data_IF_231510264175
#
_entry.id   IF_231510264175
#
_cell.length_a   1.000
_cell.length_b   1.000
_cell.length_c   1.000
_cell.angle_alpha   90.00
_cell.angle_beta   90.00
_cell.angle_gamma   90.00
#
_symmetry.space_group_name_H-M   'P 1'
#
loop_
_entity.id
_entity.type
_entity.pdbx_description
1 polymer ?
#
# COMPACT_ATOMS: atom_id res chain seq x y z
N UNK A 1 -10.35 7.22 5.35
CA UNK A 1 -9.23 7.36 5.83
C UNK A 1 -8.23 7.04 5.05
N UNK A 2 -6.89 7.81 4.95
CA UNK A 2 -6.16 7.63 3.68
C UNK A 2 -5.50 6.58 2.79
N UNK A 3 -4.86 6.63 2.19
CA UNK A 3 -3.86 5.32 1.67
C UNK A 3 -2.46 5.47 2.50
N UNK A 4 -2.27 4.32 2.97
CA UNK A 4 -1.28 3.63 3.70
C UNK A 4 0.09 2.90 2.79
N UNK A 5 1.34 3.37 3.26
CA UNK A 5 2.99 3.09 3.10
C UNK A 5 2.91 1.54 3.35
N UNK A 6 2.74 1.23 4.27
CA UNK A 6 2.98 0.04 4.63
C UNK A 6 1.59 -0.97 5.41
N UNK A 7 1.78 -1.88 5.63
CA UNK A 7 0.33 -2.98 5.87
C UNK A 7 0.80 -2.59 7.44
N UNK A 8 -0.35 -2.81 8.09
CA UNK A 8 -0.76 -3.31 9.36
C UNK A 8 0.09 -4.37 10.02
N UNK A 9 0.19 -5.69 8.83
CA UNK A 9 1.19 -6.82 9.29
C UNK A 9 2.59 -6.31 8.86
N UNK A 10 2.98 -5.61 7.88
CA UNK A 10 4.65 -5.27 8.10
C UNK A 10 4.99 -4.73 9.63
N UNK A 11 4.24 -3.56 10.19
CA UNK A 11 4.37 -3.38 10.97
C UNK A 11 4.55 -4.06 12.28
N UNK A 12 3.08 -5.18 12.88
CA UNK A 12 3.63 -5.91 13.83
C UNK A 12 4.66 -6.70 13.63
N UNK A 13 5.17 -7.07 12.55
CA UNK A 13 5.84 -8.62 12.29
C UNK A 13 7.49 -7.71 12.70
N UNK A 14 7.51 -5.97 12.51
CA UNK A 14 8.79 -5.99 12.92
C UNK A 14 8.86 -5.33 14.01
N UNK A 15 7.87 -5.13 14.82
CA UNK A 15 7.75 -4.72 16.40
C UNK A 15 7.65 -6.10 17.20
N UNK A 16 7.48 -6.87 16.69
CA UNK A 16 7.05 -8.29 17.22
C UNK A 16 6.10 -8.14 18.05
N UNK A 17 5.34 -7.64 17.56
CA UNK A 17 3.69 -7.44 18.29
C UNK A 17 2.87 -8.47 18.30
N UNK A 18 2.20 -8.84 19.28
CA UNK A 18 0.82 -9.70 19.42
C UNK A 18 -0.03 -9.31 18.55
N UNK A 19 -0.93 -9.92 18.13
CA UNK A 19 -2.02 -9.36 17.10
C UNK A 19 -3.12 -9.32 17.81
N UNK A 20 -3.46 -8.32 18.55
CA UNK A 20 -4.30 -8.28 19.26
C UNK A 20 -5.17 -7.24 19.03
N UNK A 21 -6.94 -7.29 18.43
CA UNK A 21 -7.89 -5.96 18.93
C UNK A 21 -7.36 -4.54 19.40
N UNK A 22 -7.21 -4.97 20.27
CA UNK A 22 -6.90 -3.75 21.22
C UNK A 22 -5.79 -2.78 20.77
N UNK A 23 -3.92 -3.51 20.01
CA UNK A 23 -2.91 -3.09 19.31
C UNK A 23 -4.08 -2.37 17.68
N UNK A 24 -4.53 -2.78 17.70
CA UNK A 24 -4.30 -3.08 15.33
C UNK A 24 -4.99 -1.38 15.62
N UNK A 25 -6.28 -0.21 16.12
CA UNK A 25 -6.68 0.61 16.29
C UNK A 25 -5.45 1.26 16.39
N UNK A 26 -4.41 0.99 17.23
CA UNK A 26 -3.26 2.10 17.49
C UNK A 26 -2.27 1.60 16.26
N UNK A 27 -1.68 0.86 15.97
CA UNK A 27 -0.98 0.12 14.94
C UNK A 27 -1.69 1.17 13.87
N UNK A 28 -2.57 0.66 13.49
CA UNK A 28 -3.39 1.66 12.04
C UNK A 28 -3.11 3.61 12.66
N UNK A 29 -3.70 3.90 13.60
CA UNK A 29 -3.43 5.03 13.49
C UNK A 29 -1.69 5.81 13.24
N UNK A 30 -0.86 4.92 13.66
CA UNK A 30 0.26 5.50 13.51
C UNK A 30 0.81 5.00 12.04
N UNK A 31 0.43 4.23 11.95
CA UNK A 31 0.45 3.96 9.80
C UNK A 31 0.30 4.83 9.17
N UNK A 32 -1.14 5.44 9.65
CA UNK A 32 -2.03 6.62 8.73
C UNK A 32 -1.11 7.97 8.98
N UNK A 33 -0.87 7.94 10.37
CA UNK A 33 -0.22 9.13 10.57
C UNK A 33 1.27 9.39 9.99
N UNK A 34 2.03 8.27 9.68
CA UNK A 34 3.54 7.89 9.34
C UNK A 34 3.41 8.19 7.62
N UNK A 35 2.04 7.83 7.06
CA UNK A 35 2.24 8.13 5.78
C UNK A 35 1.51 9.81 5.13
N UNK A 36 0.56 9.90 5.68
CA UNK A 36 0.37 11.35 6.20
C UNK A 36 1.63 12.46 6.03
N UNK A 37 2.56 11.67 6.99
CA UNK A 37 3.87 12.71 6.94
C UNK A 37 5.02 12.44 6.06
N UNK A 38 5.24 11.46 5.74
CA UNK A 38 5.13 10.90 4.76
C UNK A 38 5.44 11.89 3.45
N UNK A 39 3.81 11.96 3.20
CA UNK A 39 3.66 12.86 2.16
C UNK A 39 3.46 14.51 2.21
N UNK A 40 3.81 14.72 3.28
CA UNK A 40 4.41 16.62 3.44
C UNK A 40 5.48 16.35 3.47
N UNK A 41 6.61 15.25 3.74
CA UNK A 41 7.99 15.28 4.09
C UNK A 41 8.72 15.31 2.68
N UNK A 42 8.48 14.44 1.45
CA UNK A 42 8.24 14.49 0.31
C UNK A 42 7.41 15.33 -0.57
N UNK A 43 6.49 15.83 -0.08
CA UNK A 43 5.73 16.97 -1.40
C UNK A 43 5.12 15.82 -2.43
N UNK A 44 4.58 14.94 -2.42
CA UNK A 44 4.43 13.92 -3.12
C UNK A 44 3.35 13.02 -2.48
N UNK A 45 2.43 12.51 -3.20
CA UNK A 45 1.82 11.64 -3.01
C UNK A 45 1.64 10.31 -3.74
N UNK A 46 1.88 9.27 -3.14
CA UNK A 46 2.60 8.08 -4.25
C UNK A 46 1.84 7.44 -4.40
N UNK A 47 0.62 6.87 -4.05
CA UNK A 47 -0.60 6.32 -5.07
C UNK A 47 -1.32 6.44 -5.96
N UNK A 48 -2.05 5.80 -6.81
CA UNK A 48 -2.57 5.85 -8.29
C UNK A 48 -3.46 6.35 -7.69
N UNK A 49 -3.84 7.34 -8.48
CA UNK A 49 -5.66 7.99 -8.47
C UNK A 49 -6.48 8.53 -9.47
N UNK A 50 -7.43 7.80 -9.58
CA UNK A 50 -7.92 8.68 -11.27
C UNK A 50 -8.88 9.95 -10.86
N UNK A 51 -8.49 10.87 -11.45
CA UNK A 51 -9.38 11.63 -11.03
C UNK A 51 -8.99 12.74 -11.87
N UNK A 52 -10.22 13.96 -12.07
CA UNK A 52 -10.42 14.93 -12.82
C UNK A 52 -9.66 16.14 -12.24
N UNK A 53 -8.68 17.19 -12.33
CA UNK A 53 -7.90 17.90 -11.83
C UNK A 53 -8.01 19.32 -12.86
N UNK A 54 -8.65 20.66 -11.88
CA UNK A 54 -8.44 21.40 -12.90
C UNK A 54 -7.28 22.74 -12.71
N UNK A 55 -6.20 23.28 -13.73
CA UNK A 55 -5.60 24.50 -13.54
C UNK A 55 -6.28 25.70 -14.53
N UNK A 56 -5.39 26.39 -13.83
CA UNK A 56 -5.43 27.92 -14.32
C UNK A 56 -4.93 27.67 -15.58
N UNK A 57 -5.47 29.15 -16.59
CA UNK A 57 -4.63 29.19 -17.51
C UNK A 57 -2.97 29.68 -17.51
N UNK A 58 -2.03 28.86 -18.22
CA UNK A 58 -0.75 29.49 -17.64
C UNK A 58 -0.23 31.17 -17.80
N UNK A 59 -0.51 31.92 -16.83
CA UNK A 59 0.33 33.29 -16.77
C UNK A 59 0.92 33.85 -17.61
N UNK A 60 1.06 35.63 -18.12
CA UNK A 60 1.09 36.16 -19.46
C UNK A 60 2.51 35.72 -20.05
N UNK A 61 3.13 35.43 -19.06
CA UNK A 61 4.80 34.81 -19.07
C UNK A 61 5.41 33.54 -18.94
N UNK A 62 4.42 32.48 -18.91
CA UNK A 62 4.46 31.59 -19.32
C UNK A 62 4.04 31.24 -20.56
N UNK A 63 5.02 29.63 -20.98
CA UNK A 63 4.51 29.47 -22.88
C UNK A 63 3.51 28.84 -22.73
N UNK A 64 2.59 29.83 -23.57
CA UNK A 64 1.42 29.17 -23.43
C UNK A 64 0.85 27.69 -24.12
N UNK A 65 1.51 27.03 -24.53
CA UNK A 65 1.46 25.55 -24.97
C UNK A 65 2.44 24.83 -24.18
N UNK A 66 2.66 25.27 -22.18
CA UNK A 66 3.26 24.17 -21.41
C UNK A 66 1.97 24.85 -20.10
N UNK A 67 1.98 23.41 -19.71
CA UNK A 67 1.13 23.89 -18.00
C UNK A 67 2.47 22.67 -17.09
N UNK A 68 2.11 23.23 -15.90
CA UNK A 68 3.12 22.85 -14.97
C UNK A 68 2.02 22.61 -14.20
N UNK A 69 2.37 20.96 -13.47
CA UNK A 69 1.41 20.38 -12.49
C UNK A 69 0.84 20.86 -10.99
N UNK A 70 2.11 21.53 -11.18
CA UNK A 70 2.54 21.86 -9.60
C UNK A 70 2.49 20.81 -8.41
N UNK A 71 1.53 21.15 -7.53
CA UNK A 71 1.50 19.58 -6.25
C UNK A 71 0.96 18.50 -7.18
N UNK A 72 0.37 18.08 -8.49
CA UNK A 72 0.02 17.09 -8.60
C UNK A 72 0.70 16.25 -9.91
N UNK A 73 0.96 15.58 -9.68
CA UNK A 73 2.09 14.61 -10.14
C UNK A 73 0.69 13.50 -11.00
N UNK A 74 1.55 13.63 -12.57
CA UNK A 74 0.12 12.08 -13.12
C UNK A 74 1.27 11.08 -14.10
N UNK A 75 0.56 9.97 -13.79
CA UNK A 75 1.26 8.56 -14.15
C UNK A 75 0.44 8.78 -15.75
N UNK A 76 -0.48 8.77 -16.02
CA UNK A 76 -1.00 8.77 -17.74
C UNK A 76 -2.36 9.30 -17.82
N UNK A 77 -2.62 9.98 -19.07
CA UNK A 77 -3.28 10.96 -19.42
C UNK A 77 -4.60 10.70 -20.33
N UNK A 78 -5.53 10.40 -19.63
CA UNK A 78 -7.14 10.01 -20.03
C UNK A 78 -7.89 10.97 -21.20
N UNK A 79 -7.47 12.45 -21.08
CA UNK A 79 -8.52 13.30 -21.64
C UNK A 79 -7.97 14.47 -20.89
N UNK A 80 -7.57 15.76 -21.87
CA UNK A 80 -7.56 16.99 -21.83
C UNK A 80 -8.52 17.84 -22.74
N UNK A 81 -9.15 18.86 -21.82
CA UNK A 81 -9.79 20.01 -22.48
C UNK A 81 -9.09 21.52 -21.92
N UNK A 82 -8.99 22.75 -22.65
CA UNK A 82 -9.40 23.89 -22.43
C UNK A 82 -10.24 24.74 -23.05
N UNK A 83 -11.10 25.29 -22.03
CA UNK A 83 -12.04 26.52 -22.41
C UNK A 83 -13.17 25.59 -22.92
N UNK A 84 -13.12 24.36 -22.87
CA UNK A 84 -14.58 24.04 -22.65
C UNK A 84 -14.63 22.96 -24.08
N UNK A 85 -13.23 23.31 -24.96
CA UNK A 85 -12.79 22.44 -26.24
C UNK A 85 -12.28 21.18 -25.69
N UNK A 86 -11.84 20.04 -26.31
CA UNK A 86 -11.39 18.95 -26.31
C UNK A 86 -10.37 18.91 -26.82
N UNK A 87 -8.95 18.76 -26.11
CA UNK A 87 -7.84 18.94 -26.96
C UNK A 87 -7.62 17.27 -27.59
N UNK A 88 -6.97 16.75 -28.39
CA UNK A 88 -6.77 15.49 -28.69
C UNK A 88 -5.04 15.08 -28.10
N UNK A 89 -5.46 14.18 -27.36
CA UNK A 89 -4.50 13.56 -26.15
C UNK A 89 -3.20 13.30 -27.38
N UNK A 90 -3.23 12.55 -28.63
CA UNK A 90 -2.19 12.70 -29.68
C UNK A 90 -1.35 13.64 -29.72
N UNK A 91 -1.81 15.00 -29.66
CA UNK A 91 -1.06 16.17 -29.55
C UNK A 91 -0.34 16.44 -28.58
N UNK A 92 -0.53 15.79 -27.45
CA UNK A 92 0.14 16.19 -25.80
C UNK A 92 1.20 15.40 -25.59
N UNK A 93 2.61 15.88 -24.94
CA UNK A 93 3.46 15.41 -24.49
C UNK A 93 3.26 15.28 -22.58
N UNK A 94 3.74 14.50 -22.42
CA UNK A 94 3.58 14.26 -21.06
C UNK A 94 5.14 14.03 -20.68
N UNK A 95 5.86 15.04 -19.84
CA UNK A 95 7.36 15.75 -19.11
C UNK A 95 7.49 15.50 -18.36
N UNK A 96 8.37 15.16 -17.45
CA UNK A 96 9.92 14.51 -18.66
C UNK A 96 9.58 13.28 -19.30
N UNK A 97 10.17 12.73 -20.95
CA UNK A 97 9.73 11.98 -21.18
C UNK A 97 10.69 11.10 -20.85
N UNK A 98 11.89 11.58 -20.44
CA UNK A 98 13.46 10.49 -20.26
C UNK A 98 13.30 9.54 -19.05
N UNK A 99 12.33 10.23 -18.02
CA UNK A 99 12.28 9.04 -16.59
C UNK A 99 11.19 8.48 -16.76
N UNK A 100 9.74 8.80 -17.96
CA UNK A 100 8.76 8.51 -17.59
C UNK A 100 7.43 9.12 -16.48
N UNK A 101 6.80 8.27 -15.88
CA UNK A 101 6.04 8.89 -14.59
C UNK A 101 7.04 8.86 -13.53
N UNK A 102 6.76 9.81 -12.75
CA UNK A 102 5.80 10.91 -12.67
C UNK A 102 6.15 11.86 -13.70
N UNK A 103 4.89 12.10 -14.78
CA UNK A 103 4.78 13.37 -15.33
C UNK A 103 4.83 14.81 -14.65
N UNK A 104 5.42 16.05 -14.53
CA UNK A 104 5.41 17.18 -13.72
C UNK A 104 4.68 18.32 -14.53
N UNK A 105 5.09 18.06 -16.25
CA UNK A 105 4.36 19.01 -16.54
C UNK A 105 3.56 18.46 -17.98
N UNK A 106 2.85 19.52 -18.44
CA UNK A 106 2.68 18.60 -19.88
C UNK A 106 2.52 19.93 -20.83
N UNK A 107 3.19 19.17 -21.92
CA UNK A 107 3.44 20.61 -23.00
C UNK A 107 2.44 19.88 -24.61
N UNK A 108 1.53 21.02 -25.36
CA UNK A 108 0.83 20.83 -26.44
C UNK A 108 2.25 20.61 -27.25
N UNK A 109 2.07 19.71 -28.51
CA UNK A 109 2.72 19.81 -29.22
C UNK A 109 2.59 21.28 -30.50
N UNK A 110 3.84 21.61 -30.77
CA UNK A 110 4.15 23.22 -31.21
C UNK A 110 4.10 23.27 -32.74
N UNK A 111 4.21 21.95 -33.10
CA UNK A 111 3.83 21.52 -34.86
C UNK A 111 2.29 21.20 -35.33
N UNK A 112 1.71 21.31 -34.01
CA UNK A 112 -0.40 21.27 -34.30
C UNK A 112 -0.98 22.59 -34.40
N UNK A 113 -1.88 22.52 -34.20
CA UNK A 113 -3.27 23.65 -34.27
C UNK A 113 -3.74 23.42 -32.59
N UNK A 114 -3.06 22.95 -31.91
CA UNK A 114 -3.53 22.63 -30.24
C UNK A 114 -2.88 23.61 -29.27
N UNK A 115 -3.89 24.28 -28.77
CA UNK A 115 -3.93 25.27 -28.08
C UNK A 115 -4.54 25.48 -26.71
N UNK A 116 -4.00 26.18 -25.17
CA UNK A 116 -4.82 26.33 -24.25
C UNK A 116 -5.58 27.53 -24.63
N UNK A 117 -6.88 27.65 -23.89
CA UNK A 117 -7.51 29.02 -23.49
C UNK A 117 -8.95 28.63 -24.55
N UNK A 118 -9.32 30.11 -24.87
CA UNK A 118 -10.25 30.01 -25.72
C UNK A 118 -11.63 29.72 -25.04
N UNK A 119 -11.40 29.52 -23.87
CA UNK A 119 -12.65 30.19 -22.74
C UNK A 119 -13.55 31.24 -22.30
N UNK A 120 -14.14 31.28 -21.91
CA UNK A 120 -14.90 32.74 -21.06
C UNK A 120 -14.14 33.48 -19.83
N UNK A 121 -13.08 32.41 -18.90
CA UNK A 121 -12.19 32.94 -17.84
C UNK A 121 -10.89 31.92 -18.03
N UNK A 122 -10.08 32.60 -17.60
CA UNK A 122 -8.42 32.10 -17.73
C UNK A 122 -8.96 30.81 -16.15
N UNK A 123 -9.37 31.29 -15.47
CA UNK A 123 -9.71 30.68 -14.28
C UNK A 123 -10.25 28.76 -14.57
N UNK A 124 -9.22 27.86 -13.79
CA UNK A 124 -9.98 26.62 -14.04
C UNK A 124 -10.24 26.49 -15.71
N UNK A 125 -9.13 26.94 -16.35
CA UNK A 125 -9.39 26.95 -17.93
C UNK A 125 -9.48 25.53 -18.47
N UNK A 126 -7.87 24.73 -17.77
CA UNK A 126 -7.73 23.40 -18.31
C UNK A 126 -8.09 22.77 -17.70
N UNK A 127 -8.92 21.52 -17.91
CA UNK A 127 -9.45 20.13 -17.40
C UNK A 127 -8.82 19.05 -17.91
N UNK A 128 -7.73 18.09 -16.83
CA UNK A 128 -7.16 16.80 -16.98
C UNK A 128 -7.65 16.02 -15.69
N UNK A 129 -8.39 14.79 -17.24
CA UNK A 129 -8.77 13.46 -16.68
C UNK A 129 -7.25 12.25 -16.59
N UNK A 130 -7.35 12.00 -15.71
CA UNK A 130 -5.77 11.03 -15.80
C UNK A 130 -6.01 10.29 -15.03
N UNK A 131 -4.59 9.30 -14.62
CA UNK A 131 -3.97 8.60 -13.28
C UNK A 131 -3.02 9.22 -13.12
N UNK A 132 -3.46 10.10 -11.69
CA UNK A 132 -2.30 10.87 -10.76
C UNK A 132 -1.64 10.02 -9.74
N UNK A 133 -0.44 10.67 -9.63
CA UNK A 133 0.50 9.74 -8.61
C UNK A 133 1.41 9.49 -8.74
N UNK A 134 2.63 9.21 -8.01
CA UNK A 134 4.30 8.65 -8.53
C UNK A 134 4.54 7.41 -9.50
N UNK A 135 3.57 6.14 -9.13
CA UNK A 135 3.67 4.90 -9.68
C UNK A 135 2.43 4.44 -9.86
N UNK A 136 2.30 3.22 -10.93
CA UNK A 136 0.84 2.51 -10.91
C UNK A 136 1.71 0.70 -10.94
N UNK A 137 2.99 0.63 -10.56
CA UNK A 137 3.11 -0.59 -10.63
C UNK A 137 2.57 -1.40 -9.51
N UNK A 138 2.32 -2.45 -9.87
CA UNK A 138 1.71 -3.49 -9.38
C UNK A 138 2.15 -5.02 -10.11
N UNK A 139 1.74 -5.98 -8.67
CA UNK A 139 2.23 -6.92 -8.84
C UNK A 139 0.99 -8.22 -8.34
N UNK A 140 1.52 -9.00 -9.29
CA UNK A 140 -0.09 -10.03 -8.81
C UNK A 140 0.14 -10.49 -7.60
N UNK A 141 -0.92 -10.84 -7.13
CA UNK A 141 -0.69 -10.98 -5.41
C UNK A 141 -1.59 -12.22 -5.35
N UNK A 142 -3.09 -12.34 -5.58
CA UNK A 142 -3.54 -13.36 -5.71
C UNK A 142 -4.84 -13.72 -7.09
N UNK A 143 -5.40 -14.74 -6.72
CA UNK A 143 -6.92 -14.88 -7.65
C UNK A 143 -8.06 -14.71 -6.42
N UNK A 144 -9.08 -13.85 -7.07
CA UNK A 144 -10.39 -13.95 -6.71
C UNK A 144 -10.95 -15.73 -5.91
N UNK A 145 -10.66 -15.86 -4.91
CA UNK A 145 -11.08 -17.41 -4.48
C UNK A 145 -12.85 -17.52 -4.98
N UNK A 146 -13.89 -16.70 -4.49
CA UNK A 146 -15.02 -16.19 -4.94
C UNK A 146 -15.78 -15.00 -5.21
N UNK A 147 -16.69 -15.21 -6.04
CA UNK A 147 -17.16 -13.88 -7.00
C UNK A 147 -17.81 -12.71 -5.65
N UNK A 148 -17.42 -11.37 -6.40
CA UNK A 148 -17.91 -10.52 -5.26
C UNK A 148 -19.40 -9.97 -6.60
N UNK A 149 -20.20 -8.96 -6.05
CA UNK A 149 -20.94 -7.99 -6.90
C UNK A 149 -20.41 -6.41 -6.26
N UNK A 150 -20.79 -6.01 -7.35
CA UNK A 150 -20.21 -4.09 -7.16
C UNK A 150 -20.32 -3.40 -5.60
N UNK A 151 -21.64 -3.99 -4.96
CA UNK A 151 -22.02 -3.69 -3.63
C UNK A 151 -21.33 -4.56 -2.77
N UNK A 152 -20.66 -5.64 -2.68
CA UNK A 152 -20.23 -6.29 -1.47
C UNK A 152 -18.57 -5.48 -1.40
N UNK A 153 -18.85 -5.62 -0.11
CA UNK A 153 -17.55 -4.67 1.00
C UNK A 153 -16.93 -5.77 1.20
N UNK A 154 -16.60 -6.99 0.92
CA UNK A 154 -15.65 -7.90 1.25
C UNK A 154 -15.08 -9.30 0.14
N UNK A 155 -13.80 -8.97 -0.05
CA UNK A 155 -13.71 -9.84 -1.49
C UNK A 155 -12.65 -11.53 -0.55
N UNK A 156 -12.88 -12.70 -1.18
CA UNK A 156 -12.17 -13.65 -0.87
C UNK A 156 -11.24 -14.02 -2.05
N UNK A 157 -9.87 -14.17 -1.09
CA UNK A 157 -8.88 -14.69 -2.31
C UNK A 157 -8.16 -16.01 -2.12
N UNK A 158 -7.38 -16.14 -2.93
CA UNK A 158 -6.80 -17.64 -2.49
C UNK A 158 -5.63 -17.14 -1.66
N UNK A 159 -4.76 -18.49 -1.65
CA UNK A 159 -3.09 -17.47 -1.26
C UNK A 159 -2.94 -16.20 -1.58
N UNK A 160 -1.99 -15.77 -0.20
CA UNK A 160 -2.19 -14.18 -1.16
C UNK A 160 -0.78 -13.56 -0.65
N UNK A 161 0.17 -13.57 -1.00
CA UNK A 161 1.41 -12.76 -0.41
C UNK A 161 0.99 -11.94 -0.45
N UNK A 162 1.57 -11.35 1.02
CA UNK A 162 1.93 -9.94 1.05
C UNK A 162 0.70 -9.04 1.19
N UNK A 163 -1.06 -9.57 1.21
CA UNK A 163 -1.98 -8.55 1.24
C UNK A 163 -2.04 -8.74 2.66
N UNK A 164 -1.83 -7.04 3.02
CA UNK A 164 -2.45 -6.74 4.36
C UNK A 164 -3.44 -5.70 4.48
N UNK A 165 -3.73 -5.40 5.62
CA UNK A 165 -4.67 -3.80 5.74
C UNK A 165 -4.01 -2.64 5.78
N UNK A 166 -4.67 -2.03 4.89
CA UNK A 166 -4.00 -0.85 4.49
C UNK A 166 -3.50 -0.84 2.59
N UNK A 167 -3.49 -1.85 2.20
CA UNK A 167 -2.90 -2.54 1.19
C UNK A 167 -4.11 -1.90 -0.38
N UNK A 168 -3.24 -0.70 -1.30
CA UNK A 168 -4.09 -0.97 -2.38
C UNK A 168 -4.33 -1.88 -3.10
N UNK A 169 -5.31 -2.73 -3.56
CA UNK A 169 -5.83 -3.77 -4.67
C UNK A 169 -6.32 -3.22 -5.65
N UNK A 170 -6.09 -3.77 -7.31
CA UNK A 170 -6.57 -3.96 -8.35
C UNK A 170 -6.95 -5.13 -9.10
N UNK A 171 -8.12 -4.92 -9.15
CA UNK A 171 -9.01 -6.32 -9.85
C UNK A 171 -9.79 -5.66 -11.68
N UNK A 172 -9.36 -5.94 -12.35
CA UNK A 172 -9.55 -5.13 -13.39
C UNK A 172 -9.19 -3.55 -13.33
N UNK A 173 -10.28 -3.16 -13.75
CA UNK A 173 -9.99 -1.48 -13.64
C UNK A 173 -10.30 -1.00 -12.30
N UNK A 174 -10.78 -1.78 -11.72
CA UNK A 174 -11.18 -1.42 -10.08
C UNK A 174 -9.81 -1.33 -8.84
N UNK A 175 -9.90 -0.48 -8.30
CA UNK A 175 -8.94 0.36 -7.20
C UNK A 175 -10.27 -0.15 -6.09
N UNK A 176 -9.32 -0.85 -5.22
CA UNK A 176 -10.24 -1.10 -3.40
C UNK A 176 -9.36 -1.02 -2.85
N UNK A 177 -9.42 -0.22 -1.36
CA UNK A 177 -8.89 -0.52 -0.01
C UNK A 177 -9.03 -1.58 0.74
N UNK A 178 -8.40 -2.47 1.05
CA UNK A 178 -8.11 -3.16 2.30
C UNK A 178 -8.04 -2.70 3.44
N UNK A 179 -9.37 -2.93 4.19
CA UNK A 179 -9.75 -2.27 5.49
C UNK A 179 -10.03 -3.14 6.86
N UNK A 180 -9.69 -4.41 6.56
CA UNK A 180 -9.63 -5.46 7.64
C UNK A 180 -9.73 -6.83 6.61
N UNK A 181 -9.10 -7.79 7.30
CA UNK A 181 -9.16 -9.29 7.49
C UNK A 181 -9.88 -10.34 8.45
N UNK A 182 -10.05 -11.18 7.99
CA UNK A 182 -10.79 -11.99 8.63
C UNK A 182 -11.03 -13.71 7.95
N UNK A 183 -10.77 -14.62 8.85
CA UNK A 183 -10.94 -16.22 8.71
C UNK A 183 -11.71 -16.36 7.26
N UNK A 184 -11.49 -16.91 6.81
CA UNK A 184 -12.21 -17.57 5.25
C UNK A 184 -11.91 -19.37 5.24
N UNK A 185 -12.97 -19.81 4.81
CA UNK A 185 -12.86 -21.70 4.91
C UNK A 185 -11.67 -21.45 3.40
N UNK A 186 -10.54 -22.48 3.87
CA UNK A 186 -9.48 -22.94 2.38
C UNK A 186 -10.48 -23.95 1.55
N UNK A 187 -11.31 -24.53 1.47
CA UNK A 187 -12.04 -25.53 1.40
C UNK A 187 -10.83 -27.14 1.34
N UNK A 188 -9.90 -27.02 2.56
CA UNK A 188 -8.88 -28.11 2.67
C UNK A 188 -9.47 -28.49 4.51
N UNK A 189 -9.21 -29.83 4.30
CA UNK A 189 -9.75 -30.55 5.82
C UNK A 189 -8.08 -31.30 6.29
N UNK A 190 -8.46 -31.48 7.35
CA UNK A 190 -6.99 -31.95 8.18
C UNK A 190 -7.12 -33.54 7.78
N UNK A 191 -6.30 -33.76 7.21
CA UNK A 191 -5.99 -35.37 6.37
C UNK A 191 -5.30 -36.71 7.23
N UNK A 192 -5.01 -36.12 8.29
CA UNK A 192 -4.05 -36.86 9.70
C UNK A 192 -4.76 -35.96 10.87
N UNK A 193 -5.20 -36.68 11.65
CA UNK A 193 -5.68 -36.43 13.19
C UNK A 193 -4.18 -35.93 14.03
N UNK A 194 -4.34 -34.59 14.55
CA UNK A 194 -3.40 -33.85 15.38
C UNK A 194 -3.92 -34.20 17.04
N UNK A 195 -2.94 -34.13 17.77
CA UNK A 195 -3.39 -35.07 19.18
C UNK A 195 -3.20 -33.15 20.02
N UNK A 196 -3.50 -33.38 20.89
CA UNK A 196 -3.25 -32.22 21.91
C UNK A 196 -2.01 -32.14 22.29
N UNK A 197 -1.22 -32.50 21.74
CA UNK A 197 0.32 -32.02 22.06
C UNK A 197 1.19 -30.84 20.93
N UNK A 198 1.54 -30.05 21.62
CA UNK A 198 2.22 -29.17 20.28
C UNK A 198 3.70 -30.48 19.81
N UNK A 199 3.81 -31.53 19.67
CA UNK A 199 4.65 -32.13 19.41
C UNK A 199 4.54 -32.65 17.89
N UNK A 200 3.14 -32.44 17.74
CA UNK A 200 2.38 -33.04 15.79
C UNK A 200 2.63 -31.52 15.39
N UNK A 201 3.65 -31.46 14.71
CA UNK A 201 3.78 -30.03 13.89
C UNK A 201 3.55 -30.65 12.00
N UNK A 202 3.10 -31.50 11.52
CA UNK A 202 3.13 -31.83 10.21
C UNK A 202 1.23 -31.99 10.15
N UNK A 203 0.89 -30.49 9.75
CA UNK A 203 -0.12 -30.65 9.08
C UNK A 203 -0.42 -31.13 7.21
N UNK A 204 -1.15 -32.33 7.35
CA UNK A 204 -1.69 -33.37 6.41
C UNK A 204 -2.73 -32.24 5.59
N UNK A 205 -3.03 -31.87 4.66
CA UNK A 205 -3.71 -31.46 3.32
C UNK A 205 -3.77 -32.19 1.79
N UNK A 206 -5.21 -31.96 1.62
CA UNK A 206 -5.47 -32.77 0.08
C UNK A 206 -4.57 -32.18 -1.21
N UNK A 207 -4.31 -30.78 -0.80
CA UNK A 207 -3.40 -29.99 -1.54
C UNK A 207 -2.55 -29.13 -1.32
N UNK A 208 -1.06 -29.41 -0.96
CA UNK A 208 -0.37 -28.20 -0.35
C UNK A 208 -0.31 -26.99 -1.01
N UNK A 209 -0.39 -26.67 -2.19
CA UNK A 209 -0.37 -25.78 -3.45
C UNK A 209 -1.40 -24.26 -2.76
N UNK A 210 -1.94 -24.79 -2.13
CA UNK A 210 -3.11 -23.79 -1.72
C UNK A 210 -2.86 -23.29 -0.61
N UNK A 211 -1.89 -22.81 -0.29
CA UNK A 211 -1.09 -22.44 1.07
C UNK A 211 0.21 -22.05 1.21
N UNK A 212 0.50 -21.28 1.48
CA UNK A 212 1.79 -20.18 1.70
C UNK A 212 2.44 -20.23 2.81
N UNK A 213 4.43 -19.90 3.17
CA UNK A 213 4.71 -20.62 4.13
C UNK A 213 4.39 -18.89 4.86
N UNK A 214 4.43 -17.95 6.18
CA UNK A 214 3.89 -17.51 6.93
C UNK A 214 2.52 -17.24 7.15
N UNK A 215 1.48 -17.86 6.65
CA UNK A 215 0.23 -17.56 6.59
C UNK A 215 -0.17 -18.59 7.82
N UNK A 216 -1.15 -18.16 8.72
CA UNK A 216 -1.80 -18.22 10.26
C UNK A 216 -3.07 -18.93 9.72
N UNK A 217 -3.23 -20.69 10.01
CA UNK A 217 -4.35 -21.33 9.99
C UNK A 217 -4.93 -21.21 11.39
N UNK A 218 -6.31 -21.51 11.03
CA UNK A 218 -7.33 -21.55 12.01
C UNK A 218 -7.42 -22.73 11.95
N UNK A 219 -7.69 -24.02 12.95
CA UNK A 219 -8.53 -25.12 13.14
C UNK A 219 -9.58 -25.14 14.40
N UNK A 220 -10.37 -25.15 14.05
CA UNK A 220 -11.56 -25.42 15.75
C UNK A 220 -11.24 -23.69 16.45
N UNK A 221 -10.41 -23.92 16.92
CA UNK A 221 -10.25 -22.59 18.19
C UNK A 221 -8.48 -22.31 18.39
N UNK A 222 -7.80 -23.22 17.33
CA UNK A 222 -6.44 -23.24 17.85
C UNK A 222 -5.68 -22.52 16.41
N UNK A 223 -4.47 -21.38 16.57
CA UNK A 223 -4.09 -21.14 15.46
C UNK A 223 -2.77 -21.64 15.37
N UNK A 224 -2.14 -21.64 13.98
CA UNK A 224 -1.23 -22.32 13.52
C UNK A 224 -0.31 -21.44 12.52
N UNK A 225 0.56 -21.27 12.44
CA UNK A 225 1.92 -20.65 11.55
C UNK A 225 2.46 -21.68 10.82
N UNK A 226 2.22 -21.64 9.94
CA UNK A 226 3.02 -22.26 8.17
C UNK A 226 4.42 -21.76 8.60
N UNK A 227 5.33 -22.95 8.19
CA UNK A 227 7.32 -22.66 8.59
C UNK A 227 7.76 -23.01 7.14
N UNK A 228 6.82 -24.19 7.03
CA UNK A 228 7.54 -24.83 5.80
C UNK A 228 6.28 -25.80 4.84
N UNK A 229 6.39 -26.21 3.75
CA UNK A 229 5.63 -26.48 2.96
C UNK A 229 6.82 -27.48 2.18
N UNK A 230 6.04 -28.96 2.58
CA UNK A 230 6.55 -30.44 1.74
C UNK A 230 5.36 -31.20 1.08
N UNK A 231 5.25 -30.34 -0.40
CA UNK A 231 4.13 -31.46 -0.90
C UNK A 231 2.83 -30.75 -0.25
N UNK A 232 2.23 -32.01 0.18
CA UNK A 232 0.97 -31.93 0.68
C UNK A 232 1.21 -31.49 2.79
N UNK A 233 2.26 -31.61 3.04
CA UNK A 233 2.40 -31.92 4.35
C UNK A 233 3.01 -29.86 4.59
N UNK A 234 1.80 -29.67 5.46
CA UNK A 234 2.47 -28.33 6.29
C UNK A 234 3.60 -28.14 7.75
N UNK A 235 4.43 -27.77 7.80
CA UNK A 235 5.38 -28.07 8.56
C UNK A 235 4.39 -26.64 9.56
N UNK A 236 4.18 -26.58 10.53
CA UNK A 236 3.28 -25.48 11.48
C UNK A 236 4.28 -25.08 12.60
N UNK A 237 3.98 -23.78 13.53
CA UNK A 237 4.54 -23.90 14.47
C UNK A 237 2.89 -23.63 15.00
N UNK A 238 3.26 -24.58 16.14
CA UNK A 238 1.37 -24.71 16.89
C UNK A 238 1.21 -23.99 18.09
N UNK A 239 -0.01 -23.56 18.66
CA UNK A 239 -0.23 -22.58 19.44
C UNK A 239 0.25 -21.12 19.42
N UNK A 240 0.18 -21.00 18.06
CA UNK A 240 0.36 -19.63 17.28
C UNK A 240 -0.26 -18.41 18.37
N UNK A 241 0.38 -17.16 18.64
CA UNK A 241 -0.31 -16.20 19.15
C UNK A 241 -1.60 -16.43 20.13
N UNK A 242 -0.93 -16.95 21.05
CA UNK A 242 -1.12 -17.67 22.54
C UNK A 242 -2.78 -18.37 22.53
N UNK A 243 -3.19 -19.19 21.61
CA UNK A 243 -3.79 -20.05 21.16
C UNK A 243 -3.34 -21.84 21.81
N UNK A 244 -4.27 -22.38 22.53
CA UNK A 244 -4.43 -23.59 22.78
C UNK A 244 -4.29 -24.51 22.25
N UNK A 245 -2.98 -25.40 22.09
CA UNK A 245 -2.82 -27.22 21.80
C UNK A 245 -4.55 -27.55 21.61
N UNK A 246 -5.03 -28.25 20.70
CA UNK A 246 -6.17 -29.22 20.94
C UNK A 246 -6.27 -30.48 19.78
N UNK A 247 -7.12 -31.66 20.02
CA UNK A 247 -7.00 -32.18 19.62
C UNK A 247 -8.25 -32.04 17.98
N UNK A 248 -7.51 -32.57 17.03
CA UNK A 248 -8.00 -32.31 15.94
C UNK A 248 -8.08 -33.42 14.84
N UNK A 249 -9.55 -33.60 14.55
CA UNK A 249 -9.69 -34.65 13.85
C UNK A 249 -11.04 -34.33 12.44
N UNK A 250 -9.95 -34.75 11.11
CA UNK A 250 -10.94 -33.96 9.87
C UNK A 250 -11.68 -32.38 10.11
N UNK A 251 -10.51 -31.43 10.68
CA UNK A 251 -11.48 -30.36 11.02
C UNK A 251 -11.06 -29.59 9.68
N UNK A 252 -11.78 -28.83 9.70
CA UNK A 252 -12.20 -27.82 8.43
C UNK A 252 -10.44 -26.65 8.81
N UNK A 253 -9.99 -26.34 7.99
CA UNK A 253 -9.14 -25.20 7.57
C UNK A 253 -9.13 -23.79 7.32
N UNK A 254 -9.32 -22.84 7.91
CA UNK A 254 -9.28 -21.46 8.37
C UNK A 254 -7.98 -20.76 7.56
N UNK A 255 -8.17 -19.57 6.88
CA UNK A 255 -6.86 -19.08 6.69
C UNK A 255 -7.28 -16.70 6.78
N UNK A 256 -6.75 -16.09 7.13
CA UNK A 256 -7.08 -15.03 6.79
C UNK A 256 -7.17 -14.12 4.99
N UNK A 257 -8.41 -14.75 4.40
CA UNK A 257 -8.65 -15.06 2.83
C UNK A 257 -9.50 -14.09 2.67
N UNK A 258 -9.99 -13.33 3.71
CA UNK A 258 -11.64 -12.44 3.44
C UNK A 258 -11.07 -11.15 3.89
N UNK A 259 -10.96 -10.44 2.70
CA UNK A 259 -10.99 -9.09 2.77
C UNK A 259 -11.71 -8.05 2.63
N UNK A 260 -12.10 -7.56 4.26
CA UNK A 260 -13.30 -6.25 3.99
C UNK A 260 -12.54 -5.03 3.56
N UNK A 261 -13.15 -4.45 2.31
CA UNK A 261 -12.93 -3.31 1.03
C UNK A 261 -13.47 -2.39 1.32
N UNK A 262 -12.89 -1.43 1.11
CA UNK A 262 -14.08 0.12 0.36
C UNK A 262 -13.41 -0.41 -1.38
N UNK A 263 -14.97 -0.83 -1.17
CA UNK A 263 -15.01 -0.99 -3.19
C UNK A 263 -15.12 0.81 -4.13
N UNK A 264 -14.19 0.55 -5.27
CA UNK A 264 -14.18 1.53 -6.14
C UNK A 264 -13.73 2.94 -5.51
N UNK A 265 -11.91 2.37 -4.99
CA UNK A 265 -11.42 3.42 -4.72
C UNK A 265 -10.86 3.94 -5.32
N UNK A 266 -10.04 5.48 -5.25
CA UNK A 266 -9.07 5.95 -5.74
C UNK A 266 -9.80 6.44 -7.31
N UNK A 267 -11.51 6.79 -7.09
CA UNK A 267 -11.80 6.89 -8.43
C UNK A 267 -12.18 6.40 -9.29
N UNK A 268 -11.68 5.06 -8.97
CA UNK A 268 -12.42 3.99 -10.08
C UNK A 268 -14.23 3.65 -9.40
N UNK A 269 -14.72 2.58 -10.37
CA UNK A 269 -16.12 2.34 -10.20
C UNK A 269 -16.00 0.79 -9.74
N UNK A 270 -16.76 0.42 -8.17
CA UNK A 270 -17.47 -0.76 -8.13
C UNK A 270 -17.48 -1.46 -9.75
N UNK A 271 -16.73 -2.95 -9.71
CA UNK A 271 -17.58 -3.46 -10.75
C UNK A 271 -17.53 -5.38 -10.31
N UNK A 272 -18.18 -6.25 -11.14
CA UNK A 272 -18.05 -7.16 -10.15
C UNK A 272 -17.05 -8.02 -10.67
N UNK A 273 -17.02 -9.19 -9.70
CA UNK A 273 -15.34 -9.77 -9.97
C UNK A 273 -15.94 -11.81 -9.92
N UNK A 274 -15.04 -12.13 -10.76
CA UNK A 274 -15.68 -13.17 -10.83
C UNK A 274 -14.32 -14.28 -10.12
N UNK A 275 -14.70 -15.33 -10.10
CA UNK A 275 -13.90 -16.44 -9.25
C UNK A 275 -12.91 -16.81 -10.28
N UNK A 276 -11.23 -16.29 -9.68
CA UNK A 276 -10.38 -16.69 -10.88
C UNK A 276 -9.85 -15.32 -11.13
N UNK A 277 -10.39 -14.38 -11.28
CA UNK A 277 -9.78 -12.89 -11.56
C UNK A 277 -8.14 -12.53 -10.95
N UNK A 278 -7.58 -12.67 -11.47
CA UNK A 278 -6.18 -11.42 -10.46
C UNK A 278 -6.37 -10.50 -9.69
N UNK A 279 -6.38 -10.64 -8.90
CA UNK A 279 -5.67 -9.68 -7.66
C UNK A 279 -4.65 -9.05 -7.93
N UNK A 280 -4.22 -7.91 -8.51
CA UNK A 280 -3.20 -7.30 -8.18
C UNK A 280 -3.01 -6.42 -7.07
N UNK A 281 -1.86 -6.26 -6.26
CA UNK A 281 -1.29 -5.63 -5.37
C UNK A 281 -0.60 -4.12 -5.69
N UNK A 282 -1.22 -3.12 -5.46
CA UNK A 282 -0.05 -2.38 -5.76
C UNK A 282 1.48 -1.67 -4.99
N UNK A 283 2.46 -2.05 -5.72
CA UNK A 283 3.77 -1.55 -5.16
C UNK A 283 3.77 -0.07 -4.77
N UNK A 284 4.10 0.04 -2.88
CA UNK A 284 4.71 1.06 -2.64
C UNK A 284 6.35 1.32 -3.19
N UNK A 285 6.82 2.44 -3.08
CA UNK A 285 8.58 2.36 -3.80
C UNK A 285 9.11 2.08 -1.98
N UNK A 286 9.96 0.83 -2.39
CA UNK A 286 10.46 0.26 -0.77
C UNK A 286 11.11 0.88 -0.10
N UNK A 287 12.18 2.41 -0.23
CA UNK A 287 12.28 3.67 0.38
C UNK A 287 11.60 4.20 1.37
N UNK A 288 10.13 4.10 0.55
CA UNK A 288 9.01 4.65 1.03
C UNK A 288 7.80 4.03 2.03
N UNK A 289 8.21 2.77 1.94
CA UNK A 289 7.58 1.25 2.44
C UNK A 289 8.26 1.68 3.89
N UNK A 290 9.51 1.63 3.79
CA UNK A 290 10.62 1.24 4.97
C UNK A 290 10.29 2.19 5.77
N UNK A 291 10.38 3.37 5.30
CA UNK A 291 10.09 4.80 6.28
C UNK A 291 8.67 4.67 7.04
N UNK A 292 8.01 4.46 6.00
CA UNK A 292 6.38 4.44 6.72
C UNK A 292 6.58 3.21 8.04
N UNK A 293 7.14 2.31 8.20
CA UNK A 293 7.26 1.24 9.04
C UNK A 293 8.21 1.77 10.36
N UNK A 294 9.22 2.27 10.07
CA UNK A 294 9.79 3.07 10.75
C UNK A 294 9.39 3.90 11.66
N UNK A 295 9.00 4.87 10.83
CA UNK A 295 7.94 6.03 11.73
C UNK A 295 6.89 5.72 12.46
N UNK A 296 5.74 5.06 12.03
CA UNK A 296 5.01 3.81 12.93
C UNK A 296 5.33 3.16 13.98
N UNK A 297 6.49 2.77 13.61
CA UNK A 297 7.33 2.30 14.98
C UNK A 297 7.96 3.55 15.92
N UNK A 298 8.48 4.08 15.56
CA UNK A 298 8.48 5.50 16.39
C UNK A 298 7.98 6.00 17.67
N UNK A 299 6.43 6.00 16.67
CA UNK A 299 5.19 6.22 17.16
C UNK A 299 4.50 6.00 18.39
N UNK A 300 4.65 4.36 17.84
CA UNK A 300 4.17 3.41 19.13
C UNK A 300 4.66 3.18 19.75
N UNK A 301 6.57 3.68 19.76
CA UNK A 301 7.45 3.50 21.26
C UNK A 301 7.50 4.51 22.07
N UNK A 302 6.97 5.81 21.28
CA UNK A 302 7.05 7.42 21.80
C UNK A 302 5.30 7.32 22.87
N UNK A 303 3.96 6.66 22.15
CA UNK A 303 3.44 6.50 22.80
C UNK A 303 3.70 5.39 24.06
N UNK A 304 4.31 4.03 24.46
CA UNK A 304 4.51 2.96 25.34
C UNK A 304 4.98 4.16 26.48
N UNK A 305 5.96 5.34 26.02
CA UNK A 305 6.62 6.19 27.07
C UNK A 305 6.28 7.31 27.57
N UNK A 306 4.96 7.62 26.98
CA UNK A 306 4.51 8.74 27.43
C UNK A 306 5.21 9.88 26.82
N UNK A 307 5.81 10.03 25.50
CA UNK A 307 6.67 10.93 25.39
C UNK A 307 7.59 11.31 26.31
N UNK A 308 8.44 10.51 27.29
CA UNK A 308 8.93 10.80 28.00
C UNK A 308 10.48 11.31 26.90
N UNK A 309 11.34 12.89 27.55
CA UNK A 309 11.85 13.22 26.75
C UNK A 309 13.20 12.69 27.20
N UNK A 310 13.71 11.92 28.69
CA UNK A 310 14.64 11.32 29.33
C UNK A 310 14.01 10.25 30.22
N UNK A 311 15.14 9.33 29.97
CA UNK A 311 14.57 7.96 30.73
C UNK A 311 15.79 7.91 32.10
N UNK A 312 15.70 8.01 32.95
CA UNK A 312 16.67 8.04 34.35
C UNK A 312 16.35 9.25 35.05
N UNK A 313 17.22 9.19 36.26
CA UNK A 313 17.16 10.14 37.12
C UNK A 313 19.00 10.32 37.46
N UNK A 314 19.56 11.41 37.24
CA UNK A 314 20.97 12.33 37.76
C UNK A 314 22.03 11.81 36.46
N UNK A 315 23.44 11.54 37.12
CA UNK A 315 24.40 11.47 36.08
C UNK A 315 23.88 10.01 34.88
N UNK A 316 23.13 9.23 35.37
CA UNK A 316 22.49 7.87 34.32
C UNK A 316 21.78 8.48 33.36
N UNK A 317 21.04 9.47 33.17
CA UNK A 317 20.10 10.19 32.37
C UNK A 317 20.61 10.03 31.18
N UNK A 318 19.86 9.52 30.29
CA UNK A 318 20.34 9.36 28.69
C UNK A 318 18.92 9.79 28.08
N UNK A 319 19.08 10.60 26.74
CA UNK A 319 18.32 11.44 26.08
C UNK A 319 18.23 10.11 25.28
N UNK A 320 16.95 9.67 25.00
CA UNK A 320 15.80 9.01 24.40
C UNK A 320 16.05 9.48 22.71
N UNK A 321 16.51 8.83 21.71
CA UNK A 321 16.17 9.13 20.55
C UNK A 321 17.22 10.83 20.01
N UNK A 322 18.41 10.45 18.87
CA UNK A 322 19.24 11.69 18.48
C UNK A 322 20.50 11.26 18.64
N UNK A 323 21.02 10.50 18.83
CA UNK A 323 22.60 10.48 18.31
C UNK A 323 22.52 10.98 16.51
N UNK A 324 23.49 12.14 16.13
CA UNK A 324 23.92 12.80 15.01
C UNK A 324 24.53 11.90 14.49
N UNK A 325 24.45 11.05 13.70
CA UNK A 325 25.15 9.60 12.97
C UNK A 325 25.41 9.87 11.33
N UNK A 326 26.72 10.35 11.41
CA UNK A 326 27.62 10.68 9.96
C UNK A 326 26.67 10.18 8.49
N UNK A 327 26.42 11.26 7.55
CA UNK A 327 26.05 11.03 6.27
C UNK A 327 26.13 9.64 5.55
N UNK A 328 27.55 8.98 6.16
CA UNK A 328 27.72 8.11 5.38
C UNK A 328 27.59 5.99 5.83
N UNK A 329 26.56 6.31 6.24
CA UNK A 329 26.31 4.78 6.61
C UNK A 329 24.49 4.39 6.89
N UNK A 330 24.61 3.78 5.93
CA UNK A 330 23.08 3.76 5.40
C UNK A 330 21.90 2.49 6.31
N UNK A 331 21.13 3.11 6.66
CA UNK A 331 20.40 2.46 7.45
C UNK A 331 20.55 2.41 9.17
N UNK A 332 21.77 2.87 9.41
CA UNK A 332 21.62 2.75 11.02
C UNK A 332 20.75 4.05 12.15
N UNK A 333 20.10 5.02 11.46
CA UNK A 333 19.04 5.85 12.27
C UNK A 333 18.01 5.77 11.13
N UNK A 334 16.94 6.69 11.53
CA UNK A 334 15.47 6.68 11.06
C UNK A 334 15.97 8.46 10.57
N UNK A 335 16.64 8.87 11.13
CA UNK A 335 16.99 10.18 10.01
C UNK A 335 17.72 9.63 8.83
N UNK A 336 18.41 8.85 9.24
CA UNK A 336 19.16 7.97 7.38
C UNK A 336 17.93 7.53 6.19
N UNK A 337 17.71 6.95 7.17
CA UNK A 337 15.92 6.59 6.48
C UNK A 337 15.16 7.39 5.89
N UNK A 338 15.14 8.69 6.68
CA UNK A 338 14.23 10.01 5.87
C UNK A 338 14.93 10.29 4.67
N UNK A 339 16.80 10.96 4.80
CA UNK A 339 17.71 11.50 4.01
C UNK A 339 17.13 10.53 2.58
N UNK A 340 17.39 9.24 2.57
CA UNK A 340 17.69 8.24 1.84
C UNK A 340 15.94 8.75 1.19
N UNK A 341 15.15 8.75 1.34
CA UNK A 341 13.44 8.58 1.17
C UNK A 341 13.33 9.97 0.08
N UNK A 342 13.90 10.63 1.04
CA UNK A 342 14.00 12.66 0.44
C UNK A 342 15.04 12.65 -0.80
N UNK A 343 15.71 11.71 -0.98
CA UNK A 343 17.30 11.94 -1.66
C UNK A 343 16.70 11.07 -3.11
N UNK A 344 15.75 9.83 -2.86
CA UNK A 344 15.24 9.53 -4.26
C UNK A 344 13.87 9.17 -4.42
N UNK A 345 13.02 10.18 -3.80
CA UNK A 345 11.64 10.12 -3.99
C UNK A 345 10.88 11.48 -3.36
N UNK A 346 11.97 12.55 -2.83
CA UNK A 346 11.63 13.58 -2.63
C UNK A 346 11.13 14.37 -3.81
N UNK A 347 10.37 14.50 -4.39
CA UNK A 347 10.02 16.46 -5.37
C UNK A 347 11.16 17.17 -4.98
N UNK A 348 11.92 17.51 -6.25
CA UNK A 348 13.12 18.14 -6.87
C UNK A 348 12.52 19.40 -7.51
N UNK A 349 12.57 20.52 -7.32
CA UNK A 349 12.50 21.68 -8.01
C UNK A 349 13.34 21.81 -9.38
N UNK A 350 13.94 21.52 -9.40
CA UNK A 350 14.95 21.23 -10.99
C UNK A 350 15.84 20.08 -10.92
N UNK A 351 15.63 19.08 -11.98
CA UNK A 351 16.51 18.21 -12.20
C UNK A 351 17.65 18.71 -12.98
N UNK A 352 19.04 19.07 -12.70
CA UNK A 352 19.92 19.46 -13.62
C UNK A 352 19.74 18.37 -15.00
N UNK A 353 19.96 19.06 -15.96
CA UNK A 353 19.96 18.64 -17.25
C UNK A 353 21.68 18.11 -17.19
N UNK A 354 22.29 16.90 -16.86
CA UNK A 354 23.70 16.78 -17.38
C UNK A 354 23.85 16.66 -18.97
#
# INVERSE_FOLDING_TARGET
MGVWYATREDVKGALDYAETARSDRRVDQAIEAASRWIEGFLHRRFYPEIATRYFDYPGQYARPWRLWLDDSELISLTSISSGGVTIDPATVFLEPNRSGPPYNRVELNIGTNSAFGGGQTTQRDITITGLWGYNSTDTAAAAAAAPAGSTDTTLTVGPADGIGVGQVLRVGSERMLVTGRSMADTGQTLQTPLDAQQKSVSVAVSDGTGFEVGEVLLLDSERMLVVDIAGNQLTVKRAWDGSVPAAHTGSAIYALRRLTVTRGALGTTAATISQGDTVYRWEVPGPVRTLCIAEALVTLMQQSSGYARTTGVGSSARQVGGGTIAKTQYGLSIESLREQAYTSHGRKARMRAV
#
